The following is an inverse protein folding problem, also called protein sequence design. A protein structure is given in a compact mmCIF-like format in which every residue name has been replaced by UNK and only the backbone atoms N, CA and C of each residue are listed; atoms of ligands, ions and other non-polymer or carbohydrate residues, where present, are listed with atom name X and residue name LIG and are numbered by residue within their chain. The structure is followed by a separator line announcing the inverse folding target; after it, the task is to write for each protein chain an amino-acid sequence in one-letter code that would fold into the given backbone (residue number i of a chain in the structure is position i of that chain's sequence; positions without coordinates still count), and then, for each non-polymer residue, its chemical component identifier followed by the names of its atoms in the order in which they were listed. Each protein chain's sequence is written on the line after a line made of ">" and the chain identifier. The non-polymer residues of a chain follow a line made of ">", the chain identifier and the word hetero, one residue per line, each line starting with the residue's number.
data_IF_825348484900
#
_entry.id   IF_825348484900
#
_cell.length_a   1.000
_cell.length_b   1.000
_cell.length_c   1.000
_cell.angle_alpha   90.00
_cell.angle_beta   90.00
_cell.angle_gamma   90.00
#
_symmetry.space_group_name_H-M   'P 1'
#
loop_
_entity.id
_entity.type
_entity.pdbx_description
1 polymer ?
#
# COMPACT_ATOMS: atom_id res chain seq x y z
N UNK A 1 -17.85 24.13 0.20
CA UNK A 1 -16.52 24.18 0.61
C UNK A 1 -16.66 25.05 1.69
N UNK A 2 -16.47 23.64 3.14
CA UNK A 2 -15.58 24.97 4.05
C UNK A 2 -14.36 24.64 4.35
N UNK A 3 -13.48 25.57 4.62
CA UNK A 3 -12.35 25.50 4.77
C UNK A 3 -12.04 25.35 6.38
N UNK A 4 -10.70 24.97 6.42
CA UNK A 4 -10.41 24.10 7.83
C UNK A 4 -9.00 24.17 7.65
N UNK A 5 -8.45 25.21 8.21
CA UNK A 5 -7.31 25.45 8.50
C UNK A 5 -7.11 25.80 9.99
N UNK A 6 -6.35 25.05 11.01
CA UNK A 6 -5.82 26.05 11.96
C UNK A 6 -4.60 25.79 12.52
N UNK A 7 -3.34 26.40 13.04
CA UNK A 7 -1.96 25.88 12.53
C UNK A 7 -1.64 25.56 14.41
N UNK A 8 -0.98 24.47 14.31
CA UNK A 8 -0.82 23.86 15.58
C UNK A 8 0.19 24.34 16.23
N UNK A 9 0.18 24.94 17.37
CA UNK A 9 1.44 25.62 18.65
C UNK A 9 2.20 24.85 19.44
N UNK A 10 3.43 24.51 18.83
CA UNK A 10 4.37 23.28 19.63
C UNK A 10 4.05 24.29 21.66
N UNK A 11 4.43 23.01 22.13
CA UNK A 11 4.54 23.02 23.35
C UNK A 11 5.94 23.42 23.63
N UNK A 12 6.36 24.37 24.66
CA UNK A 12 7.81 24.00 25.56
C UNK A 12 7.98 23.21 26.64
N UNK A 13 9.25 23.03 26.37
CA UNK A 13 9.38 21.94 27.35
C UNK A 13 10.71 22.96 28.69
N UNK A 14 10.34 22.64 29.57
CA UNK A 14 11.23 23.38 30.75
C UNK A 14 12.74 22.89 30.75
N UNK A 15 13.28 23.94 31.14
CA UNK A 15 14.93 24.21 31.34
C UNK A 15 15.44 23.52 32.71
N UNK A 16 16.19 22.08 32.76
CA UNK A 16 16.56 21.93 34.49
C UNK A 16 18.04 22.84 34.93
N UNK A 17 17.61 23.54 35.70
CA UNK A 17 18.68 23.79 36.58
C UNK A 17 19.39 22.81 37.18
N UNK A 18 20.79 22.72 37.06
CA UNK A 18 21.66 21.69 37.90
C UNK A 18 23.12 22.50 38.78
N UNK A 19 22.02 22.29 40.13
CA UNK A 19 23.11 23.70 41.08
C UNK A 19 24.65 22.93 41.28
N UNK A 20 25.35 23.18 41.73
CA UNK A 20 27.13 23.26 42.00
C UNK A 20 27.14 22.38 43.41
N UNK A 21 28.28 21.73 43.65
CA UNK A 21 28.50 21.78 44.83
C UNK A 21 30.28 22.04 44.96
N UNK A 22 30.93 22.79 45.71
CA UNK A 22 32.21 22.87 45.96
C UNK A 22 33.04 22.04 46.69
N UNK A 23 34.26 22.24 46.42
CA UNK A 23 35.41 22.08 48.16
C UNK A 23 36.25 20.38 47.82
N UNK A 24 37.28 20.46 48.28
CA UNK A 24 38.73 21.30 48.29
C UNK A 24 40.13 20.53 48.14
N UNK A 25 40.80 21.28 48.22
CA UNK A 25 42.51 20.85 48.85
C UNK A 25 43.56 19.84 49.11
N UNK A 26 44.79 19.70 48.29
CA UNK A 26 45.41 19.84 49.04
C UNK A 26 46.81 19.85 48.46
N UNK A 27 47.82 20.32 47.83
CA UNK A 27 48.99 20.91 47.88
C UNK A 27 49.70 19.92 47.59
N UNK A 28 50.85 20.28 46.97
CA UNK A 28 52.16 20.05 46.57
C UNK A 28 53.18 21.11 45.39
N UNK A 29 53.85 21.72 45.81
CA UNK A 29 54.54 22.75 45.05
C UNK A 29 55.44 22.06 44.45
N UNK A 30 55.68 22.39 43.09
CA UNK A 30 57.46 22.87 42.23
C UNK A 30 57.06 24.02 41.48
N UNK A 31 58.69 24.08 41.83
CA UNK A 31 59.08 25.43 41.05
C UNK A 31 59.13 25.60 39.93
N UNK A 32 58.43 27.25 39.46
CA UNK A 32 57.75 27.95 38.18
C UNK A 32 59.48 28.47 37.98
N UNK A 33 59.82 28.11 36.35
CA UNK A 33 60.74 29.19 35.60
C UNK A 33 59.53 29.94 34.78
N UNK A 34 59.94 31.13 33.98
CA UNK A 34 58.94 31.68 33.77
C UNK A 34 58.48 30.99 32.06
N UNK A 35 58.07 30.69 31.63
CA UNK A 35 58.11 30.54 30.35
C UNK A 35 57.72 31.54 29.40
N UNK A 36 58.44 31.63 28.59
CA UNK A 36 58.62 32.66 27.60
C UNK A 36 57.43 32.89 26.72
N UNK A 37 56.91 33.98 26.55
CA UNK A 37 55.57 34.80 25.86
C UNK A 37 55.35 33.83 24.64
N UNK A 38 56.60 33.30 24.13
CA UNK A 38 57.03 32.74 22.90
C UNK A 38 56.27 31.21 22.74
N UNK A 39 56.60 30.49 24.00
CA UNK A 39 56.17 29.31 23.98
C UNK A 39 54.56 29.34 24.15
N UNK A 40 54.21 30.43 25.23
CA UNK A 40 52.67 30.49 25.71
C UNK A 40 51.87 30.36 24.29
N UNK A 41 52.46 31.67 23.25
CA UNK A 41 52.03 31.87 21.88
C UNK A 41 51.96 30.50 21.09
N UNK A 42 53.54 29.66 21.09
CA UNK A 42 53.18 28.37 20.69
C UNK A 42 52.22 27.46 20.80
N UNK A 43 52.19 27.32 22.10
CA UNK A 43 50.68 26.53 23.17
C UNK A 43 48.96 26.44 22.72
N UNK A 44 49.16 28.04 22.66
CA UNK A 44 47.81 28.86 22.55
C UNK A 44 47.77 28.23 20.76
N UNK A 45 48.61 28.93 19.59
CA UNK A 45 48.38 28.16 18.12
C UNK A 45 48.36 27.04 18.12
N UNK A 46 48.84 26.00 18.70
CA UNK A 46 48.66 24.66 18.84
C UNK A 46 47.64 24.19 19.30
N UNK A 47 47.06 25.01 20.58
CA UNK A 47 45.97 24.37 20.93
C UNK A 47 44.42 24.67 20.02
N UNK A 48 44.43 25.89 19.81
CA UNK A 48 43.12 26.53 18.62
C UNK A 48 43.61 25.45 17.16
N UNK A 49 44.50 25.12 16.79
CA UNK A 49 44.65 24.30 15.57
C UNK A 49 44.12 23.21 16.24
N UNK A 50 44.30 22.57 17.01
CA UNK A 50 43.93 21.11 17.50
C UNK A 50 42.24 21.10 17.60
N UNK A 51 41.75 22.28 18.36
CA UNK A 51 40.70 22.31 18.17
C UNK A 51 39.86 22.87 17.06
N UNK A 52 40.17 23.37 16.10
CA UNK A 52 39.68 23.63 14.74
C UNK A 52 39.94 22.46 13.72
N UNK A 53 40.37 21.39 14.03
CA UNK A 53 40.51 19.80 13.30
C UNK A 53 39.07 19.00 13.92
N UNK A 54 38.39 19.14 15.02
CA UNK A 54 37.31 18.51 15.48
C UNK A 54 36.05 18.80 15.32
N UNK A 55 35.59 19.61 14.30
CA UNK A 55 34.11 19.38 13.93
C UNK A 55 34.08 18.33 13.41
N UNK A 56 33.16 17.65 14.08
CA UNK A 56 32.32 16.37 13.36
C UNK A 56 32.03 16.80 12.00
N UNK A 57 32.64 16.04 11.01
CA UNK A 57 31.81 16.04 9.65
C UNK A 57 30.94 15.16 10.12
N UNK A 58 29.61 15.99 10.23
CA UNK A 58 28.27 15.72 10.08
C UNK A 58 28.39 15.12 8.84
N UNK A 59 28.67 13.91 8.66
CA UNK A 59 28.35 13.06 7.27
C UNK A 59 26.56 13.13 7.18
N UNK A 60 26.72 14.60 6.24
CA UNK A 60 25.30 14.76 5.57
C UNK A 60 24.62 13.20 5.25
N UNK A 61 23.93 12.74 5.92
CA UNK A 61 23.13 11.17 5.83
C UNK A 61 22.78 11.63 4.50
N UNK A 62 23.24 10.99 3.35
CA UNK A 62 22.76 10.94 1.96
C UNK A 62 21.61 10.60 1.96
N UNK A 63 20.80 11.49 1.14
CA UNK A 63 19.21 11.04 0.92
C UNK A 63 19.05 9.74 0.29
N UNK A 64 18.50 9.14 0.85
CA UNK A 64 18.07 7.73 0.19
C UNK A 64 16.81 8.04 -0.73
N UNK A 65 16.87 8.04 -2.01
CA UNK A 65 16.09 7.73 -3.03
C UNK A 65 15.27 6.17 -3.12
N UNK A 66 13.92 5.83 -3.02
CA UNK A 66 13.17 4.93 -3.50
C UNK A 66 12.73 4.69 -4.84
N UNK A 67 12.80 3.85 -5.60
CA UNK A 67 11.87 3.85 -6.67
C UNK A 67 11.01 3.22 -6.43
N UNK A 68 9.68 3.90 -7.15
CA UNK A 68 8.47 3.28 -6.72
C UNK A 68 7.56 3.44 -7.87
N UNK A 69 7.09 1.87 -8.18
CA UNK A 69 6.38 1.96 -9.15
C UNK A 69 4.68 1.84 -9.21
N UNK A 70 3.93 1.57 -10.27
CA UNK A 70 2.37 1.40 -10.19
C UNK A 70 2.12 0.06 -10.57
N UNK A 71 1.25 -0.96 -10.52
CA UNK A 71 0.33 -1.56 -11.26
C UNK A 71 -0.52 -1.44 -11.75
N UNK A 72 -1.15 -0.21 -11.78
CA UNK A 72 -2.28 0.19 -12.48
C UNK A 72 -1.87 1.27 -13.29
N UNK A 73 -2.87 1.50 -14.27
CA UNK A 73 -2.96 2.96 -15.27
C UNK A 73 -2.63 4.09 -14.41
N UNK A 74 -1.75 4.83 -15.38
CA UNK A 74 -1.16 6.45 -14.33
C UNK A 74 -2.85 7.20 -14.59
N UNK A 75 -3.73 7.06 -15.41
CA UNK A 75 -4.55 8.13 -15.48
C UNK A 75 -6.28 7.32 -14.48
N UNK A 76 -5.44 6.51 -13.56
CA UNK A 76 -6.46 5.24 -12.55
C UNK A 76 -6.24 6.51 -11.41
N UNK A 77 -7.88 6.89 -10.93
CA UNK A 77 -8.16 7.51 -9.06
C UNK A 77 -6.94 6.96 -8.28
N UNK A 78 -6.51 5.82 -8.37
CA UNK A 78 -5.41 4.94 -7.61
C UNK A 78 -4.17 5.57 -7.69
N UNK A 79 -3.72 5.93 -8.85
CA UNK A 79 -2.05 6.47 -9.52
C UNK A 79 -2.31 7.90 -9.14
N UNK A 80 -3.50 8.48 -9.19
CA UNK A 80 -3.32 9.96 -8.95
C UNK A 80 -3.14 9.99 -7.06
N UNK A 81 -3.99 9.84 -6.20
CA UNK A 81 -3.46 9.80 -4.76
C UNK A 81 -2.16 9.13 -4.67
N UNK A 82 -1.66 8.32 -5.24
CA UNK A 82 -0.41 7.75 -5.34
C UNK A 82 0.53 8.97 -5.18
N UNK A 83 0.30 9.39 -6.44
CA UNK A 83 1.37 10.78 -6.52
C UNK A 83 1.64 11.91 -5.41
N UNK A 84 0.18 12.45 -5.42
CA UNK A 84 0.23 13.27 -3.91
C UNK A 84 0.28 12.65 -2.96
N UNK A 85 0.39 11.40 -2.28
CA UNK A 85 1.04 10.94 -1.09
C UNK A 85 3.04 11.08 -1.08
N UNK A 86 3.29 10.93 -2.44
CA UNK A 86 4.45 10.59 -2.97
C UNK A 86 5.37 12.29 -2.91
N UNK A 87 4.15 13.08 -3.07
CA UNK A 87 4.50 14.76 -3.25
C UNK A 87 4.88 15.18 -1.70
N UNK A 88 4.06 14.53 -0.70
CA UNK A 88 4.03 14.54 0.63
C UNK A 88 5.36 14.22 1.16
N UNK A 89 5.40 12.75 1.05
CA UNK A 89 7.00 12.00 1.55
C UNK A 89 7.79 12.91 0.90
N UNK A 90 7.78 13.32 -0.08
CA UNK A 90 9.41 14.18 -0.51
C UNK A 90 9.06 15.41 -0.34
N UNK A 91 8.23 16.08 0.45
CA UNK A 91 8.16 17.20 1.03
C UNK A 91 8.62 16.80 2.37
N UNK A 92 8.55 16.73 2.81
CA UNK A 92 8.28 16.31 4.61
C UNK A 92 9.85 15.13 4.74
N UNK A 93 10.43 14.28 3.38
CA UNK A 93 11.33 13.72 3.39
C UNK A 93 12.56 14.82 3.11
N UNK A 94 12.79 15.73 2.92
CA UNK A 94 13.84 16.11 2.43
C UNK A 94 14.58 15.88 3.51
N UNK A 95 16.11 15.49 3.19
CA UNK A 95 17.34 15.16 3.49
C UNK A 95 17.55 13.77 4.05
N UNK A 96 16.27 12.84 4.13
CA UNK A 96 15.98 11.91 5.07
C UNK A 96 16.06 10.44 3.44
N UNK A 97 14.70 11.11 2.91
CA UNK A 97 14.12 9.77 2.36
C UNK A 97 13.44 10.68 1.09
N UNK A 98 13.57 10.10 -0.35
CA UNK A 98 12.60 10.22 -1.14
C UNK A 98 12.19 9.56 -1.95
N UNK A 99 11.09 9.34 -3.13
CA UNK A 99 10.00 8.26 -3.63
C UNK A 99 10.36 9.33 -5.33
N UNK A 100 10.56 8.10 -5.78
CA UNK A 100 10.58 8.25 -7.26
C UNK A 100 9.89 7.41 -8.18
N UNK A 101 9.18 8.26 -8.60
CA UNK A 101 8.03 7.27 -9.45
C UNK A 101 8.32 7.26 -10.60
N UNK A 102 8.03 5.61 -11.08
CA UNK A 102 9.11 5.48 -12.23
C UNK A 102 8.02 4.94 -12.81
N UNK A 103 6.90 4.91 -12.98
CA UNK A 103 5.14 5.16 -13.79
C UNK A 103 4.55 3.87 -13.95
N UNK A 104 3.57 3.87 -14.58
CA UNK A 104 2.52 2.60 -14.42
C UNK A 104 2.77 1.52 -15.21
N UNK A 105 1.98 0.65 -15.51
CA UNK A 105 1.58 -0.60 -16.68
C UNK A 105 3.33 -0.88 -17.91
N UNK A 106 3.14 0.66 -18.51
CA UNK A 106 4.26 1.30 -19.38
C UNK A 106 5.53 0.70 -18.97
N UNK A 107 6.01 0.92 -17.79
CA UNK A 107 7.34 1.00 -17.23
C UNK A 107 7.73 -0.47 -16.74
N UNK A 108 6.53 -1.26 -15.68
CA UNK A 108 6.80 -2.37 -15.71
C UNK A 108 5.06 -3.27 -15.92
N UNK A 109 5.13 -3.90 -16.70
CA UNK A 109 3.48 -4.74 -16.48
C UNK A 109 2.89 -5.24 -15.22
N UNK A 110 1.72 -4.93 -15.61
CA UNK A 110 0.79 -5.58 -14.39
C UNK A 110 0.90 -6.42 -13.78
N UNK A 111 0.92 -7.37 -14.32
CA UNK A 111 1.47 -8.85 -13.73
C UNK A 111 2.95 -9.17 -12.76
N UNK A 112 4.11 -8.55 -13.77
CA UNK A 112 5.14 -8.46 -13.51
C UNK A 112 5.45 -7.60 -12.45
N UNK A 113 5.06 -6.79 -11.66
CA UNK A 113 4.83 -5.56 -10.52
C UNK A 113 5.78 -6.54 -9.36
N UNK A 114 4.73 -7.33 -8.86
CA UNK A 114 5.17 -8.01 -7.87
C UNK A 114 6.81 -8.90 -7.81
N UNK A 115 6.81 -9.26 -9.30
CA UNK A 115 8.38 -10.03 -9.48
C UNK A 115 9.35 -9.19 -9.59
N UNK A 116 9.18 -7.72 -10.23
CA UNK A 116 9.93 -6.79 -10.27
C UNK A 116 10.46 -6.05 -8.52
N UNK A 117 9.58 -6.25 -7.94
CA UNK A 117 9.67 -5.58 -6.37
C UNK A 117 10.82 -6.87 -5.23
N UNK A 118 10.01 -8.30 -5.96
CA UNK A 118 10.88 -9.27 -5.35
C UNK A 118 11.83 -9.63 -5.42
N UNK A 119 12.36 -9.03 -6.79
CA UNK A 119 13.63 -9.34 -6.95
C UNK A 119 14.72 -8.19 -7.10
N UNK A 120 14.08 -6.71 -6.76
CA UNK A 120 14.60 -5.85 -5.79
C UNK A 120 14.75 -4.89 -7.56
N UNK A 121 14.27 -5.22 -8.55
CA UNK A 121 14.17 -4.16 -10.04
C UNK A 121 13.72 -2.82 -9.33
N UNK A 122 12.95 -2.98 -8.37
CA UNK A 122 12.26 -1.37 -7.83
C UNK A 122 12.27 -1.75 -6.39
N UNK A 123 12.46 -0.88 -5.96
CA UNK A 123 12.21 -0.92 -4.34
C UNK A 123 10.77 -0.48 -3.55
N UNK A 124 10.05 -0.25 -4.58
CA UNK A 124 8.74 -0.18 -4.03
C UNK A 124 7.70 -0.14 -5.11
N UNK A 125 6.37 -0.32 -4.59
CA UNK A 125 4.88 -0.36 -5.66
C UNK A 125 4.00 -0.39 -4.65
N UNK A 126 2.99 -0.03 -5.54
CA UNK A 126 1.05 0.60 -5.43
C UNK A 126 0.80 -1.00 -6.27
N UNK A 127 0.38 -1.94 -5.75
CA UNK A 127 -0.11 -3.31 -6.11
C UNK A 127 -1.44 -3.87 -5.75
N UNK A 128 -2.18 -4.55 -5.60
CA UNK A 128 -3.00 -5.62 -5.15
C UNK A 128 -2.59 -7.20 -4.78
N UNK A 129 -2.62 -8.13 -3.82
CA UNK A 129 -1.96 -9.08 -4.17
C UNK A 129 -2.39 -10.39 -5.10
N UNK A 130 -3.47 -10.04 -5.83
CA UNK A 130 -4.25 -10.42 -7.07
C UNK A 130 -3.05 -10.77 -8.16
N UNK A 131 -2.13 -9.47 -8.54
CA UNK A 131 -1.88 -9.21 -9.29
C UNK A 131 -0.23 -9.77 -8.89
N UNK A 132 0.21 -10.33 -7.78
CA UNK A 132 1.23 -11.13 -7.80
C UNK A 132 1.13 -12.58 -7.64
N UNK A 133 0.01 -13.22 -7.96
CA UNK A 133 -0.36 -14.55 -7.03
C UNK A 133 0.88 -15.56 -7.98
N UNK A 134 1.27 -15.43 -9.15
CA UNK A 134 2.34 -15.86 -9.68
C UNK A 134 3.55 -15.97 -8.45
N UNK A 135 3.71 -14.92 -7.66
CA UNK A 135 5.11 -14.91 -7.16
C UNK A 135 4.51 -15.94 -6.00
N UNK A 136 3.94 -15.88 -5.43
CA UNK A 136 2.95 -16.57 -4.38
C UNK A 136 1.57 -16.54 -3.86
N UNK A 137 0.75 -17.25 -3.85
CA UNK A 137 -0.86 -17.69 -3.91
C UNK A 137 -1.40 -17.50 -2.80
N UNK A 138 -0.62 -17.30 -1.65
CA UNK A 138 -1.18 -16.58 -0.41
C UNK A 138 -1.41 -14.83 -0.60
N UNK A 139 -0.84 -14.22 -1.41
CA UNK A 139 -1.42 -12.79 -1.98
C UNK A 139 -2.77 -12.67 -2.07
N UNK A 140 -3.13 -13.77 -2.85
CA UNK A 140 -4.82 -13.45 -2.92
C UNK A 140 -5.70 -13.62 -2.01
N UNK A 141 -5.30 -13.99 -1.03
CA UNK A 141 -6.23 -13.78 0.40
C UNK A 141 -6.44 -13.10 0.87
N UNK A 142 -5.99 -11.78 0.63
CA UNK A 142 -6.12 -10.65 1.17
C UNK A 142 -7.82 -9.28 0.63
N UNK A 143 -7.90 -10.16 -0.47
CA UNK A 143 -9.66 -10.01 -1.18
C UNK A 143 -10.21 -10.62 -0.22
N UNK A 144 -9.97 -11.52 0.54
CA UNK A 144 -10.82 -12.30 1.42
C UNK A 144 -11.56 -12.14 2.52
N UNK A 145 -10.43 -10.71 3.26
CA UNK A 145 -10.76 -10.37 4.40
C UNK A 145 -11.99 -9.54 4.59
N UNK A 146 -12.40 -9.58 5.89
CA UNK A 146 -13.78 -9.22 6.61
C UNK A 146 -13.78 -8.14 7.08
N UNK A 147 -12.27 -7.44 7.68
CA UNK A 147 -11.63 -6.78 9.04
C UNK A 147 -11.30 -5.60 7.90
N UNK A 148 -11.36 -4.31 8.53
CA UNK A 148 -10.86 -3.44 8.21
C UNK A 148 -9.06 -3.43 8.46
N UNK A 149 -8.19 -3.10 7.82
CA UNK A 149 -6.58 -3.48 8.26
C UNK A 149 -6.48 -2.28 9.62
N UNK A 150 -7.13 -1.86 10.26
CA UNK A 150 -6.88 -1.56 11.43
C UNK A 150 -7.68 -2.52 12.56
N UNK A 151 -8.23 -3.44 12.14
CA UNK A 151 -8.51 -4.60 12.92
C UNK A 151 -7.74 -5.52 12.99
N UNK A 152 -7.31 -5.83 11.47
CA UNK A 152 -6.20 -7.04 11.38
C UNK A 152 -4.59 -6.39 12.11
N UNK A 153 -4.34 -5.57 12.30
CA UNK A 153 -3.25 -4.88 13.05
C UNK A 153 -3.56 -5.27 14.59
N UNK A 154 -4.77 -5.49 15.22
CA UNK A 154 -4.93 -5.89 16.52
C UNK A 154 -4.94 -7.31 16.91
N UNK A 155 -5.70 -8.15 15.92
CA UNK A 155 -5.57 -9.44 16.03
C UNK A 155 -4.81 -9.97 15.38
N UNK A 156 -3.64 -9.56 15.01
CA UNK A 156 -2.13 -10.77 14.10
C UNK A 156 -2.30 -10.77 12.87
N UNK A 157 -3.58 -10.61 12.32
CA UNK A 157 -3.65 -10.91 11.00
C UNK A 157 -2.69 -9.91 9.97
N UNK A 158 -2.67 -8.77 10.08
CA UNK A 158 -1.48 -8.14 9.48
C UNK A 158 -0.30 -8.83 9.60
N UNK A 159 0.03 -9.19 10.99
CA UNK A 159 1.85 -10.43 11.58
C UNK A 159 1.74 -10.82 10.66
N UNK A 160 1.09 -11.36 10.97
CA UNK A 160 0.93 -12.96 9.54
C UNK A 160 1.10 -12.25 8.36
N UNK A 161 0.64 -11.32 8.00
CA UNK A 161 0.49 -11.17 6.18
C UNK A 161 2.22 -10.52 6.46
N UNK A 162 2.86 -9.79 7.55
CA UNK A 162 3.78 -9.76 7.48
C UNK A 162 5.30 -10.82 7.11
N UNK A 163 4.99 -11.84 7.82
CA UNK A 163 5.75 -12.68 8.27
C UNK A 163 5.94 -13.50 6.46
N UNK A 164 4.60 -13.85 6.18
CA UNK A 164 4.38 -14.54 5.10
C UNK A 164 5.00 -13.94 3.42
N UNK A 165 4.76 -12.42 3.08
CA UNK A 165 5.12 -11.57 2.49
C UNK A 165 6.59 -11.73 2.79
N UNK A 166 7.06 -11.70 3.72
CA UNK A 166 8.98 -11.66 3.70
C UNK A 166 9.47 -12.96 3.52
N UNK A 167 8.46 -13.96 3.56
CA UNK A 167 8.70 -15.57 3.55
C UNK A 167 8.92 -16.04 2.36
N UNK A 168 8.04 -16.25 1.40
CA UNK A 168 7.18 -15.87 0.32
C UNK A 168 8.47 -15.35 -0.73
N UNK A 169 8.00 -13.75 -0.68
CA UNK A 169 8.15 -12.86 -1.50
C UNK A 169 8.83 -11.82 -1.78
N UNK A 170 9.99 -12.18 -0.46
CA UNK A 170 11.02 -11.43 -0.03
C UNK A 170 10.75 -9.85 -0.30
N UNK A 171 9.33 -9.48 0.26
CA UNK A 171 8.58 -8.47 0.29
C UNK A 171 8.21 -7.93 2.08
N UNK A 172 8.13 -6.45 1.67
CA UNK A 172 7.61 -5.78 3.03
C UNK A 172 6.14 -5.58 2.78
N UNK A 173 5.18 -5.64 3.58
CA UNK A 173 3.91 -5.22 3.06
C UNK A 173 3.68 -3.89 4.17
N UNK A 174 3.48 -2.90 3.51
CA UNK A 174 3.97 -1.56 4.66
C UNK A 174 2.59 -0.85 5.15
N UNK A 175 1.61 -1.19 4.26
CA UNK A 175 -0.28 -0.23 3.88
C UNK A 175 -0.65 -1.23 2.89
N UNK A 176 -1.82 -1.43 3.59
CA UNK A 176 -3.41 -1.48 2.52
C UNK A 176 -4.09 0.42 2.89
N UNK A 177 -3.93 1.11 1.21
CA UNK A 177 -4.57 1.97 1.30
C UNK A 177 -5.60 2.12 0.10
N UNK A 178 -6.36 0.95 -0.14
CA UNK A 178 -7.86 0.81 -0.11
C UNK A 178 -8.55 -0.03 0.53
N UNK A 179 -9.51 0.57 0.77
CA UNK A 179 -10.41 -0.37 1.57
C UNK A 179 -12.08 -0.24 1.40
N UNK A 180 -13.03 -1.19 1.72
CA UNK A 180 -14.72 -0.34 1.57
C UNK A 180 -14.88 -0.40 0.13
N UNK A 181 -14.34 -0.90 -0.67
CA UNK A 181 -14.52 -0.81 -2.09
C UNK A 181 -14.82 -2.87 -2.55
N UNK A 182 -16.01 -2.81 -2.48
CA UNK A 182 -16.56 -4.36 -3.04
C UNK A 182 -16.66 -4.37 -4.60
N UNK A 183 -15.96 -5.35 -4.58
CA UNK A 183 -16.30 -6.09 -5.90
C UNK A 183 -17.34 -6.10 -6.61
N UNK A 184 -17.64 -6.24 -7.86
CA UNK A 184 -19.16 -6.50 -8.49
C UNK A 184 -18.70 -6.97 -9.95
N UNK A 185 -19.51 -7.88 -10.41
CA UNK A 185 -19.44 -8.34 -11.94
C UNK A 185 -20.43 -7.34 -12.31
N UNK A 186 -20.29 -6.89 -14.14
CA UNK A 186 -20.27 -5.81 -14.69
C UNK A 186 -20.48 -6.71 -15.69
N UNK A 187 -21.71 -6.05 -16.67
CA UNK A 187 -22.45 -6.69 -17.73
C UNK A 187 -22.69 -6.08 -18.52
N UNK A 188 -22.23 -6.43 -19.98
CA UNK A 188 -23.48 -6.16 -21.12
C UNK A 188 -24.55 -6.34 -21.87
N UNK A 189 -24.73 -7.67 -21.00
CA UNK A 189 -26.41 -7.77 -21.40
C UNK A 189 -26.87 -8.60 -19.77
N UNK A 190 -28.19 -8.78 -19.56
CA UNK A 190 -28.77 -9.14 -18.17
C UNK A 190 -28.59 -10.50 -18.11
N UNK A 191 -29.00 -10.63 -16.39
CA UNK A 191 -28.74 -11.83 -15.99
C UNK A 191 -30.20 -12.31 -15.32
N UNK A 192 -30.83 -13.07 -15.18
CA UNK A 192 -31.70 -13.78 -14.24
C UNK A 192 -31.63 -14.44 -12.96
N UNK A 193 -30.33 -15.06 -13.04
CA UNK A 193 -29.44 -15.60 -11.79
C UNK A 193 -27.61 -15.42 -11.68
N UNK A 194 -27.41 -16.34 -10.49
CA UNK A 194 -25.82 -16.32 -10.67
C UNK A 194 -25.35 -17.32 -11.18
N UNK A 195 -25.68 -17.43 -12.64
CA UNK A 195 -25.64 -18.43 -13.39
C UNK A 195 -25.01 -17.66 -14.63
N UNK A 196 -23.47 -18.24 -14.64
CA UNK A 196 -22.22 -17.05 -16.10
C UNK A 196 -22.16 -18.46 -17.11
N UNK A 197 -22.97 -19.30 -17.16
CA UNK A 197 -22.90 -20.19 -18.46
C UNK A 197 -23.25 -19.62 -19.77
N UNK A 198 -22.49 -19.96 -20.87
CA UNK A 198 -21.86 -19.28 -22.35
C UNK A 198 -21.66 -17.70 -21.71
N UNK A 199 -21.36 -17.10 -20.64
CA UNK A 199 -20.43 -15.45 -20.70
C UNK A 199 -19.15 -15.64 -20.45
N UNK A 200 -18.47 -15.27 -21.27
CA UNK A 200 -17.21 -15.12 -21.36
C UNK A 200 -16.60 -13.80 -20.38
N UNK A 201 -16.71 -13.67 -19.02
CA UNK A 201 -15.95 -12.79 -19.01
C UNK A 201 -14.58 -12.70 -18.66
N UNK A 202 -13.67 -11.19 -18.61
CA UNK A 202 -12.95 -10.57 -18.03
C UNK A 202 -12.09 -10.30 -16.67
N UNK A 203 -11.23 -11.38 -16.35
CA UNK A 203 -10.73 -11.10 -14.96
C UNK A 203 -9.47 -11.03 -14.77
N UNK A 204 -9.22 -10.90 -13.43
CA UNK A 204 -7.51 -10.61 -12.92
C UNK A 204 -7.80 -12.04 -11.91
N UNK A 205 -6.70 -12.39 -12.00
CA UNK A 205 -6.90 -13.47 -10.42
C UNK A 205 -7.85 -13.54 -9.49
N UNK A 206 -7.99 -12.54 -9.52
CA UNK A 206 -9.05 -12.31 -8.10
C UNK A 206 -10.47 -12.85 -8.38
N UNK A 207 -10.77 -12.91 -9.57
CA UNK A 207 -12.36 -13.59 -9.73
C UNK A 207 -12.23 -15.02 -10.31
N UNK A 208 -11.46 -15.83 -10.59
CA UNK A 208 -10.96 -16.86 -11.25
C UNK A 208 -12.02 -17.82 -10.66
N UNK A 209 -11.78 -18.28 -9.55
CA UNK A 209 -12.29 -19.31 -8.53
C UNK A 209 -13.99 -19.31 -9.04
N UNK A 210 -14.67 -17.66 -8.09
CA UNK A 210 -15.75 -17.67 -8.57
C UNK A 210 -16.60 -17.65 -9.12
N UNK A 211 -15.91 -16.44 -10.53
CA UNK A 211 -16.79 -16.65 -12.09
C UNK A 211 -16.79 -17.64 -12.74
N UNK A 212 -15.80 -19.50 -12.57
CA UNK A 212 -15.20 -20.33 -13.12
C UNK A 212 -16.36 -20.78 -11.82
N UNK A 213 -16.60 -20.79 -10.65
CA UNK A 213 -17.80 -21.74 -9.68
C UNK A 213 -18.77 -21.38 -10.32
N UNK A 214 -19.14 -20.22 -11.07
CA UNK A 214 -20.79 -19.55 -12.05
C UNK A 214 -20.72 -20.16 -13.38
N UNK A 215 -19.63 -21.06 -13.51
CA UNK A 215 -20.03 -21.27 -15.02
C UNK A 215 -19.59 -20.31 -16.14
N UNK A 216 -18.84 -19.00 -16.16
CA UNK A 216 -18.26 -18.41 -16.71
C UNK A 216 -17.21 -19.17 -17.44
N UNK A 217 -17.03 -18.78 -18.44
CA UNK A 217 -15.29 -18.73 -19.81
C UNK A 217 -14.67 -17.28 -19.27
N UNK A 218 -13.69 -17.36 -18.29
CA UNK A 218 -12.77 -16.45 -17.61
C UNK A 218 -11.60 -16.26 -18.96
N UNK A 219 -11.10 -15.32 -18.70
CA UNK A 219 -10.48 -14.71 -19.82
C UNK A 219 -9.87 -13.51 -18.71
N UNK A 220 -8.41 -13.65 -18.48
CA UNK A 220 -7.50 -12.69 -18.05
C UNK A 220 -6.60 -11.95 -18.96
N UNK A 221 -6.80 -10.61 -18.54
CA UNK A 221 -6.17 -9.74 -18.93
C UNK A 221 -5.87 -7.73 -18.30
N UNK A 222 -5.17 -6.97 -18.79
CA UNK A 222 -4.54 -6.28 -17.73
C UNK A 222 -5.94 -5.11 -17.70
N UNK A 223 -6.18 -4.34 -16.27
CA UNK A 223 -6.84 -3.27 -16.91
C UNK A 223 -7.16 -2.49 -17.40
N UNK A 224 -6.61 -2.19 -18.75
CA UNK A 224 -5.77 -1.00 -19.92
C UNK A 224 -6.57 -1.86 -21.04
N UNK A 225 -6.66 -2.87 -20.66
CA UNK A 225 -7.44 -4.12 -22.25
C UNK A 225 -8.60 -4.07 -22.08
N UNK A 226 -9.71 -3.71 -21.35
CA UNK A 226 -10.97 -4.35 -20.59
C UNK A 226 -11.54 -3.14 -21.66
N UNK A 227 -11.24 -1.91 -22.26
CA UNK A 227 -12.79 -1.49 -22.82
C UNK A 227 -12.73 -1.97 -24.27
N UNK A 228 -11.08 -2.01 -25.17
CA UNK A 228 -11.10 -3.01 -26.15
C UNK A 228 -11.61 -4.37 -26.20
N UNK A 229 -11.94 -5.15 -24.84
CA UNK A 229 -11.97 -6.50 -24.67
C UNK A 229 -13.84 -6.30 -25.36
N UNK A 230 -14.81 -5.43 -24.40
CA UNK A 230 -16.05 -4.76 -24.18
C UNK A 230 -16.36 -4.85 -25.70
N UNK A 231 -15.68 -3.95 -26.65
CA UNK A 231 -15.79 -3.00 -27.45
C UNK A 231 -16.17 -4.06 -28.53
N UNK A 232 -15.09 -4.95 -29.09
CA UNK A 232 -14.60 -6.23 -29.75
C UNK A 232 -15.93 -7.08 -29.65
N UNK A 233 -16.44 -7.03 -28.25
CA UNK A 233 -17.20 -8.43 -27.70
C UNK A 233 -16.27 -10.11 -27.51
N UNK A 234 -15.14 -9.41 -27.27
CA UNK A 234 -14.27 -10.17 -26.54
C UNK A 234 -14.57 -10.81 -25.42
N UNK A 235 -15.71 -10.38 -24.65
CA UNK A 235 -16.03 -10.53 -23.77
C UNK A 235 -17.30 -10.20 -23.21
N UNK A 236 -18.42 -10.80 -22.43
CA UNK A 236 -19.58 -10.06 -22.25
C UNK A 236 -19.61 -9.11 -20.53
N UNK A 237 -18.61 -9.24 -19.88
CA UNK A 237 -18.54 -8.78 -18.58
C UNK A 237 -17.20 -8.36 -18.34
N UNK A 238 -17.22 -7.79 -17.04
CA UNK A 238 -16.22 -8.24 -16.05
C UNK A 238 -16.35 -8.12 -14.75
N UNK A 239 -15.06 -8.44 -14.01
CA UNK A 239 -15.32 -8.39 -12.14
C UNK A 239 -14.28 -6.43 -12.26
N UNK A 240 -14.98 -5.81 -11.64
CA UNK A 240 -14.45 -4.58 -10.86
C UNK A 240 -14.50 -4.45 -9.41
N UNK A 241 -13.85 -3.94 -8.55
CA UNK A 241 -14.72 -2.71 -7.53
C UNK A 241 -15.37 -1.75 -7.90
N UNK A 242 -16.25 -1.14 -6.83
CA UNK A 242 -17.76 -0.04 -7.20
C UNK A 242 -17.20 0.70 -8.08
N UNK A 243 -15.65 1.22 -7.43
CA UNK A 243 -15.17 2.55 -7.92
C UNK A 243 -14.09 2.32 -9.38
N UNK A 244 -14.11 2.98 -9.88
CA UNK A 244 -12.60 3.58 -10.72
C UNK A 244 -13.15 2.82 -12.69
N UNK A 245 -14.43 2.73 -13.09
CA UNK A 245 -14.95 2.44 -14.40
C UNK A 245 -15.07 3.03 -15.21
N UNK A 246 -15.05 4.74 -14.31
CA UNK A 246 -14.35 5.67 -15.18
C UNK A 246 -13.49 6.52 -15.62
N UNK A 247 -12.42 5.52 -15.26
CA UNK A 247 -10.68 6.23 -15.18
C UNK A 247 -10.47 5.42 -16.61
N UNK A 248 -10.75 4.51 -17.18
CA UNK A 248 -10.84 3.70 -18.24
C UNK A 248 -11.99 3.71 -19.29
N UNK A 249 -12.81 4.62 -19.05
CA UNK A 249 -14.49 4.90 -19.97
C UNK A 249 -15.13 3.35 -20.60
N UNK A 250 -15.23 2.65 -19.08
CA UNK A 250 -15.61 0.88 -19.13
C UNK A 250 -17.27 1.36 -19.24
N UNK A 251 -17.88 2.67 -18.30
CA UNK A 251 -18.73 2.61 -18.18
C UNK A 251 -19.87 2.90 -19.40
N UNK A 252 -18.86 3.14 -20.70
CA UNK A 252 -19.72 3.45 -22.13
C UNK A 252 -19.85 2.27 -22.77
N UNK A 253 -19.32 0.76 -22.15
CA UNK A 253 -19.62 -0.50 -22.87
C UNK A 253 -20.16 -1.35 -21.47
N UNK A 254 -20.98 -0.83 -20.19
CA UNK A 254 -21.65 -1.47 -19.43
C UNK A 254 -22.90 -1.05 -19.23
N UNK A 255 -23.74 -2.19 -19.24
CA UNK A 255 -25.11 -2.15 -18.94
C UNK A 255 -25.52 -2.32 -17.56
N UNK A 256 -24.92 -3.23 -17.05
CA UNK A 256 -25.90 -3.77 -15.65
C UNK A 256 -24.10 -3.91 -14.42
N UNK A 257 -24.36 -3.82 -13.81
CA UNK A 257 -24.06 -4.19 -12.04
C UNK A 257 -24.76 -4.89 -11.83
N UNK A 258 -23.79 -6.43 -10.76
CA UNK A 258 -24.71 -7.15 -10.35
C UNK A 258 -24.56 -6.89 -8.80
N UNK A 259 -25.67 -6.69 -8.08
CA UNK A 259 -25.81 -6.58 -6.39
C UNK A 259 -26.37 -7.94 -5.78
N UNK A 260 -25.82 -8.15 -4.51
CA UNK A 260 -24.64 -7.29 -4.00
C UNK A 260 -23.03 -7.63 -4.47
N UNK A 261 -22.28 -7.03 -3.54
CA UNK A 261 -21.09 -7.28 -3.94
C UNK A 261 -20.44 -7.62 -3.85
N UNK A 262 -19.31 -8.66 -3.62
CA UNK A 262 -18.51 -10.11 -2.65
C UNK A 262 -16.70 -9.29 -3.00
N UNK A 263 -16.62 -9.69 -2.04
CA UNK A 263 -15.12 -9.92 -1.56
C UNK A 263 -14.61 -8.14 -0.76
N UNK A 264 -13.55 -7.95 -0.75
CA UNK A 264 -13.22 -6.26 -0.68
C UNK A 264 -12.16 -5.53 -1.47
N UNK A 265 -11.59 -5.13 -2.13
CA UNK A 265 -10.72 -4.64 -2.64
C UNK A 265 -9.54 -4.34 -1.76
N UNK A 266 -8.84 -5.13 -2.30
CA UNK A 266 -7.23 -4.57 -1.65
C UNK A 266 -6.28 -3.45 -2.40
N UNK A 267 -5.89 -2.98 -2.00
CA UNK A 267 -4.70 -2.02 -2.99
C UNK A 267 -3.77 -1.99 -1.73
N UNK A 268 -2.35 -2.41 -1.52
CA UNK A 268 -1.38 -1.93 -0.93
C UNK A 268 0.08 -1.53 -1.48
N UNK A 269 0.75 -0.65 -0.36
CA UNK A 269 1.88 -0.42 -0.82
C UNK A 269 3.08 -1.54 -0.44
N UNK A 270 4.03 -2.04 -1.16
CA UNK A 270 4.84 -3.20 -0.93
C UNK A 270 6.27 -2.53 -1.19
N UNK A 271 7.22 -3.45 -0.38
CA UNK A 271 8.53 -3.34 -0.31
C UNK A 271 9.63 -3.89 -1.00
N UNK A 272 10.67 -4.37 -1.36
CA UNK A 272 11.63 -5.28 -1.15
C UNK A 272 11.98 -5.53 0.05
N UNK A 273 12.66 -6.61 0.33
CA UNK A 273 12.63 -7.08 2.00
C UNK A 273 14.22 -6.22 1.91
N UNK A 274 14.77 -6.27 1.01
CA UNK A 274 16.62 -6.05 0.85
C UNK A 274 16.61 -5.20 0.71
N UNK A 275 16.15 -4.16 0.26
CA UNK A 275 15.93 -2.35 -0.07
C UNK A 275 15.42 -1.54 1.04
N UNK A 276 14.38 -2.51 2.17
CA UNK A 276 14.06 -2.26 3.52
C UNK A 276 14.97 -2.17 4.43
N UNK A 277 16.47 -3.49 4.65
CA UNK A 277 17.13 -3.79 5.82
C UNK A 277 18.20 -2.79 5.34
N UNK A 278 18.27 -2.47 4.12
CA UNK A 278 19.65 -0.99 3.82
C UNK A 278 19.01 0.34 4.30
N UNK A 279 17.47 0.78 4.73
CA UNK A 279 17.37 1.63 5.27
C UNK A 279 17.80 1.63 6.82
N UNK A 280 18.08 2.68 7.27
CA UNK A 280 18.71 3.69 8.56
C UNK A 280 17.10 3.26 9.56
N UNK A 281 17.19 3.66 10.54
CA UNK A 281 15.89 3.92 11.40
C UNK A 281 15.19 4.88 11.46
N UNK A 282 15.56 5.71 11.50
CA UNK A 282 15.24 6.83 10.87
C UNK A 282 14.39 7.05 9.88
N UNK A 283 14.90 6.26 8.49
CA UNK A 283 14.41 6.22 7.39
C UNK A 283 12.84 5.44 7.00
N UNK A 284 13.43 3.91 7.84
CA UNK A 284 11.97 3.52 8.23
C UNK A 284 10.95 3.77 9.48
N UNK A 285 11.39 4.24 10.34
CA UNK A 285 10.19 5.65 11.01
C UNK A 285 9.01 6.20 10.49
N UNK A 286 10.10 7.19 9.79
CA UNK A 286 8.90 7.79 9.10
C UNK A 286 8.72 7.41 7.61
N UNK A 287 9.01 5.98 6.74
CA UNK A 287 8.13 5.76 6.00
C UNK A 287 7.50 4.74 6.09
N UNK A 288 6.97 4.10 7.47
CA UNK A 288 6.54 3.74 8.15
C UNK A 288 4.85 4.76 8.49
N UNK A 289 5.63 6.03 9.29
CA UNK A 289 4.48 7.13 9.75
C UNK A 289 3.96 7.89 8.64
N UNK A 290 4.55 7.66 7.21
CA UNK A 290 3.64 8.06 5.83
C UNK A 290 2.74 7.34 5.16
N UNK A 291 3.12 5.92 5.50
CA UNK A 291 2.34 4.58 5.01
C UNK A 291 1.20 4.40 5.87
N UNK A 292 1.62 4.81 7.34
CA UNK A 292 0.23 5.08 8.11
C UNK A 292 -0.98 6.38 7.97
N UNK A 293 -0.35 7.06 7.93
CA UNK A 293 -1.25 8.40 7.57
C UNK A 293 -2.21 7.98 5.79
N UNK A 294 -1.21 7.40 5.53
CA UNK A 294 -1.93 7.67 4.01
C UNK A 294 -3.49 5.93 4.32
N UNK A 295 -3.32 5.25 4.80
CA UNK A 295 -3.89 4.15 5.74
C UNK A 295 -5.15 4.39 6.45
N UNK A 296 -4.67 5.32 7.32
CA UNK A 296 -5.84 6.19 8.38
C UNK A 296 -6.69 6.91 7.32
N UNK A 297 -6.62 6.94 6.06
CA UNK A 297 -7.40 7.91 5.23
C UNK A 297 -8.05 6.73 4.49
N UNK A 298 -8.51 5.33 5.05
CA UNK A 298 -9.24 4.57 4.06
C UNK A 298 -10.98 4.85 4.25
N UNK A 299 -11.40 5.76 5.45
CA UNK A 299 -12.89 5.93 5.10
C UNK A 299 -13.14 6.84 4.81
N UNK A 300 -12.18 7.32 3.51
CA UNK A 300 -13.05 8.27 2.43
C UNK A 300 -13.09 7.27 1.14
N UNK A 301 -12.80 5.88 1.16
CA UNK A 301 -13.38 5.08 0.33
C UNK A 301 -14.76 4.46 0.40
N UNK A 302 -15.34 4.83 0.99
CA UNK A 302 -16.36 4.44 2.01
C UNK A 302 -17.65 5.46 1.00
N UNK A 303 -17.00 6.79 1.06
CA UNK A 303 -17.68 8.18 0.63
C UNK A 303 -17.30 8.04 -1.22
N UNK A 304 -16.43 7.56 -1.31
CA UNK A 304 -16.20 7.41 -2.97
C UNK A 304 -16.79 6.39 -3.30
N UNK A 305 -16.97 5.39 -2.99
CA UNK A 305 -18.00 4.12 -3.23
C UNK A 305 -19.43 4.30 -3.35
N UNK A 306 -19.80 5.26 -2.58
CA UNK A 306 -20.65 6.04 -2.59
C UNK A 306 -21.28 6.55 -4.11
N UNK A 307 -20.67 7.58 -4.01
CA UNK A 307 -20.42 8.67 -5.08
C UNK A 307 -20.00 7.75 -6.54
N UNK A 308 -19.59 6.83 -6.46
CA UNK A 308 -18.99 5.91 -7.73
C UNK A 308 -20.36 5.27 -7.99
N UNK A 309 -21.36 4.88 -7.03
CA UNK A 309 -22.52 3.85 -7.15
C UNK A 309 -23.73 5.27 -7.73
N UNK A 310 -24.12 6.55 -7.79
CA UNK A 310 -24.32 7.14 -8.04
C UNK A 310 -23.90 7.52 -9.69
N UNK A 311 -22.19 7.95 -9.43
CA UNK A 311 -22.03 8.30 -11.20
C UNK A 311 -22.76 6.95 -12.15
N UNK A 312 -22.81 5.69 -11.74
CA UNK A 312 -22.73 4.62 -12.70
C UNK A 312 -24.53 4.79 -12.49
N UNK A 313 -24.98 5.51 -12.10
CA UNK A 313 -26.83 5.76 -11.88
C UNK A 313 -26.88 6.40 -12.76
N UNK A 314 -26.54 7.29 -12.94
CA UNK A 314 -26.72 8.77 -13.88
C UNK A 314 -25.80 8.30 -15.27
N UNK A 315 -25.06 6.98 -15.36
CA UNK A 315 -25.00 6.97 -16.25
C UNK A 315 -25.23 5.77 -17.38
N UNK A 316 -26.60 5.57 -16.73
CA UNK A 316 -27.89 4.66 -17.35
C UNK A 316 -27.20 2.77 -16.83
N UNK A 317 -26.22 2.67 -15.75
CA UNK A 317 -25.66 1.71 -15.65
C UNK A 317 -26.92 0.89 -14.83
N UNK A 318 -27.99 -0.19 -15.58
CA UNK A 318 -28.60 -0.85 -14.42
C UNK A 318 -28.40 -1.48 -12.95
N UNK A 319 -28.94 -2.33 -11.88
CA UNK A 319 -28.61 -2.80 -11.10
C UNK A 319 -29.41 -3.62 -11.03
N UNK A 320 -28.71 -5.26 -11.55
CA UNK A 320 -29.36 -6.31 -11.22
C UNK A 320 -28.97 -7.12 -9.58
N UNK A 321 -30.21 -6.81 -8.67
CA UNK A 321 -30.50 -7.16 -7.51
C UNK A 321 -30.71 -8.04 -7.25
N UNK A 322 -29.64 -9.06 -6.46
CA UNK A 322 -30.13 -10.27 -6.08
C UNK A 322 -30.81 -10.24 -4.61
N UNK A 323 -31.58 -11.39 -4.16
CA UNK A 323 -32.57 -10.91 -3.11
C UNK A 323 -32.51 -11.96 -2.57
N UNK A 324 -32.70 -12.20 -1.00
CA UNK A 324 -32.97 -13.31 0.02
C UNK A 324 -31.75 -13.83 -0.30
N UNK A 325 -32.27 -15.38 -0.27
CA UNK A 325 -31.81 -16.60 -0.32
C UNK A 325 -30.64 -16.65 -1.16
N UNK A 326 -30.98 -16.38 -2.52
CA UNK A 326 -30.27 -15.57 -3.32
C UNK A 326 -28.98 -14.50 -3.55
N UNK A 327 -29.18 -13.86 -2.82
CA UNK A 327 -27.81 -12.92 -2.78
C UNK A 327 -27.12 -13.55 -1.78
N UNK A 328 -27.26 -14.02 -0.81
CA UNK A 328 -26.91 -14.88 0.38
C UNK A 328 -25.93 -15.62 -0.16
N UNK A 329 -26.73 -16.99 -1.15
CA UNK A 329 -25.61 -17.96 -2.07
C UNK A 329 -24.61 -17.30 -2.65
N UNK A 330 -24.71 -16.73 -3.50
CA UNK A 330 -24.17 -15.70 -4.54
C UNK A 330 -23.01 -15.18 -3.45
N UNK A 331 -22.75 -14.02 -2.30
CA UNK A 331 -21.71 -14.08 -1.41
C UNK A 331 -21.31 -15.50 -1.19
N UNK A 332 -22.19 -16.05 -0.12
CA UNK A 332 -21.24 -17.27 0.44
C UNK A 332 -20.45 -18.17 -0.40
N UNK A 333 -20.93 -18.50 -1.66
CA UNK A 333 -19.80 -19.35 -3.01
C UNK A 333 -18.81 -18.33 -3.55
N UNK A 334 -18.75 -17.01 -3.24
CA UNK A 334 -17.51 -15.87 -3.91
C UNK A 334 -16.83 -16.33 -2.71
N UNK A 335 -16.89 -16.12 -1.29
CA UNK A 335 -15.66 -16.42 -0.16
C UNK A 335 -15.57 -18.05 -0.05
N UNK A 336 -16.63 -18.61 0.03
CA UNK A 336 -15.88 -20.72 -0.32
C UNK A 336 -15.37 -20.87 -1.34
N UNK A 337 -15.69 -20.53 -2.38
CA UNK A 337 -14.41 -20.49 -3.60
C UNK A 337 -13.03 -19.82 -3.42
N UNK A 338 -13.18 -18.38 -3.42
CA UNK A 338 -11.56 -17.90 -2.56
C UNK A 338 -11.56 -18.83 -1.81
N UNK A 339 -11.62 -18.84 -0.74
CA UNK A 339 -10.95 -19.86 0.37
C UNK A 339 -10.53 -21.27 0.29
N UNK A 340 -11.33 -22.10 -0.46
CA UNK A 340 -11.07 -23.18 -1.24
C UNK A 340 -9.26 -23.13 -1.89
N UNK A 341 -9.57 -22.09 -3.36
CA UNK A 341 -8.36 -21.64 -3.84
C UNK A 341 -7.53 -21.32 -3.29
N UNK A 342 -7.29 -20.84 -2.31
CA UNK A 342 -6.46 -20.19 -0.92
C UNK A 342 -5.42 -21.69 -0.38
N UNK A 343 -6.62 -22.02 0.25
CA UNK A 343 -6.18 -23.25 0.81
C UNK A 343 -6.08 -24.56 0.06
N UNK A 344 -6.04 -24.54 -1.36
CA UNK A 344 -5.61 -25.97 -2.26
C UNK A 344 -4.09 -25.56 -2.71
N UNK A 345 -3.64 -24.17 -3.02
CA UNK A 345 -2.61 -23.63 -3.63
C UNK A 345 -2.01 -23.18 -2.48
N UNK A 346 -2.23 -23.26 -1.12
CA UNK A 346 -1.18 -22.85 0.35
C UNK A 346 -1.41 -23.59 1.62
N UNK A 347 -1.44 -25.05 1.32
CA UNK A 347 -1.98 -25.60 2.70
C UNK A 347 -1.67 -25.36 4.06
N UNK A 348 -0.16 -24.99 3.61
CA UNK A 348 -0.01 -24.03 5.23
C UNK A 348 -0.27 -23.03 5.57
N UNK A 349 -0.16 -22.11 5.02
CA UNK A 349 -0.80 -20.41 4.83
C UNK A 349 -2.27 -20.55 5.15
N UNK A 350 -2.64 -20.85 3.88
CA UNK A 350 -4.14 -20.86 3.29
C UNK A 350 -5.41 -20.95 4.99
N UNK A 351 -5.66 -21.85 5.74
CA UNK A 351 -6.22 -21.93 6.96
C UNK A 351 -6.15 -21.03 8.03
N UNK A 352 -4.79 -20.89 8.32
CA UNK A 352 -4.54 -20.01 9.57
C UNK A 352 -4.83 -18.56 8.99
N UNK A 353 -4.80 -18.02 7.50
CA UNK A 353 -5.05 -16.76 6.83
C UNK A 353 -7.08 -16.70 7.21
N UNK A 354 -7.41 -17.55 6.34
CA UNK A 354 -8.99 -17.58 6.88
C UNK A 354 -9.27 -17.61 8.18
N UNK A 355 -8.81 -18.26 9.32
CA UNK A 355 -8.91 -18.42 10.65
C UNK A 355 -8.73 -16.45 11.09
N UNK A 356 -7.53 -15.98 10.54
CA UNK A 356 -7.30 -14.57 10.99
C UNK A 356 -7.89 -13.18 10.18
N UNK A 357 -8.45 -13.97 8.96
CA UNK A 357 -9.48 -12.50 7.79
C UNK A 357 -11.11 -12.82 8.15
N UNK A 358 -11.56 -13.85 8.80
CA UNK A 358 -12.90 -14.07 8.46
C UNK A 358 -13.64 -13.89 10.09
N UNK A 359 -14.51 -12.86 9.80
CA UNK A 359 -15.14 -12.12 11.39
C UNK A 359 -15.64 -13.48 11.97
N UNK A 360 -15.67 -13.69 13.11
CA UNK A 360 -16.22 -14.60 13.74
C UNK A 360 -17.72 -14.67 14.38
#
# INVERSE_FOLDING_TARGET
>A
MPSYARPFKPRAVPAFHGRGASADEAGAGRSNAPATEEEAMRKVIAAIAAAGLALPLAAAAQTTTLRIVSAFPENSFYVTRLKTWIDNVNAEGKGLLQLNFIGGPKAIPTFEVGNAVRTGVVDMAMSTGAFYTNVFPESDALKLTQMPVAEQRRNGAFDYIQKVWAEKGNMIYLARVVEHQPFHLYLTKPIDKPDLKGLKIRITPVYRDFFSALGATVMQTAPGEVYTALERGVVDGYGWPIGGIFDNNWQERTKYRVDPGFYDAEVSLIMNQDAWKKLGARQRDFLVTQTRLLENRNDYWKIYGQQETERQAKAGIQVIRMQGAQAKEYVDKAYEAGWAGIIKNSPVHGPKMRELFTKR
#
